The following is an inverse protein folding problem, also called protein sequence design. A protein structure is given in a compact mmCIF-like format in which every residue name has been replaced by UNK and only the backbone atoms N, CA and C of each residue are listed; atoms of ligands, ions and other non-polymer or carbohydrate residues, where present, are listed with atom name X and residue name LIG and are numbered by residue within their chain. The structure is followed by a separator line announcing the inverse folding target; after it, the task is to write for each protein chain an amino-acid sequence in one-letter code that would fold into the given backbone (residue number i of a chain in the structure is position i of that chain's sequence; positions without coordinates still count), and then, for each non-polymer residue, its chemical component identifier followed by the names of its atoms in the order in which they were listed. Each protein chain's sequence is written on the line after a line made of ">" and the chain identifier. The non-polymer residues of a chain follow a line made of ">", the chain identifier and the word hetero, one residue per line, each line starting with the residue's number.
data_IF_741111446053
#
_entry.id   IF_741111446053
#
_cell.length_a   1.000
_cell.length_b   1.000
_cell.length_c   1.000
_cell.angle_alpha   90.00
_cell.angle_beta   90.00
_cell.angle_gamma   90.00
#
_symmetry.space_group_name_H-M   'P 1'
#
loop_
_entity.id
_entity.type
_entity.pdbx_description
1 polymer ?
#
# COMPACT_ATOMS: atom_id res chain seq x y z
N UNK A 1 -20.88 -24.65 -45.96
CA UNK A 1 -21.22 -23.28 -45.51
C UNK A 1 -20.56 -23.32 -43.86
N UNK A 2 -18.91 -23.28 -43.75
CA UNK A 2 -18.57 -22.78 -42.28
C UNK A 2 -19.46 -21.98 -41.39
N UNK A 3 -20.31 -22.57 -40.08
CA UNK A 3 -21.05 -21.56 -39.08
C UNK A 3 -19.56 -21.42 -38.55
N UNK A 4 -19.17 -20.28 -38.46
CA UNK A 4 -17.61 -19.59 -38.31
C UNK A 4 -17.90 -19.55 -36.71
N UNK A 5 -17.68 -20.30 -35.80
CA UNK A 5 -17.50 -20.19 -34.23
C UNK A 5 -16.70 -18.49 -33.89
N UNK A 6 -17.57 -17.38 -33.87
CA UNK A 6 -17.17 -16.01 -33.39
C UNK A 6 -17.58 -16.16 -32.10
N UNK A 7 -16.19 -17.33 -31.29
CA UNK A 7 -16.17 -16.99 -30.03
C UNK A 7 -15.42 -15.75 -29.63
N UNK A 8 -16.33 -14.87 -29.30
CA UNK A 8 -15.70 -13.70 -28.97
C UNK A 8 -15.40 -13.72 -27.61
N UNK A 9 -13.96 -14.16 -27.41
CA UNK A 9 -13.11 -14.10 -26.36
C UNK A 9 -13.21 -12.82 -26.02
N UNK A 10 -14.09 -11.85 -25.25
CA UNK A 10 -14.05 -10.50 -24.65
C UNK A 10 -13.12 -10.94 -23.53
N UNK A 11 -11.75 -10.63 -23.42
CA UNK A 11 -11.05 -10.93 -22.54
C UNK A 11 -11.59 -9.41 -21.59
N UNK A 12 -11.97 -9.56 -20.51
CA UNK A 12 -12.59 -9.18 -19.65
C UNK A 12 -11.04 -9.12 -18.62
N UNK A 13 -10.74 -7.10 -19.12
CA UNK A 13 -9.63 -6.54 -18.11
C UNK A 13 -10.26 -6.24 -16.33
N UNK A 14 -10.02 -7.52 -16.03
CA UNK A 14 -10.26 -7.58 -14.61
C UNK A 14 -9.06 -6.47 -13.95
N UNK A 15 -9.72 -5.45 -13.15
CA UNK A 15 -8.81 -4.56 -12.25
C UNK A 15 -8.17 -4.73 -11.25
N UNK A 16 -7.06 -4.44 -10.95
CA UNK A 16 -5.88 -5.26 -9.54
C UNK A 16 -5.67 -4.21 -9.24
N UNK A 17 -5.47 -4.19 -8.17
CA UNK A 17 -4.01 -3.44 -7.69
C UNK A 17 -2.74 -4.14 -7.63
N UNK A 18 -1.62 -3.59 -8.86
CA UNK A 18 -0.53 -3.78 -8.09
C UNK A 18 0.26 -2.68 -7.32
N UNK A 19 1.40 -3.37 -7.10
CA UNK A 19 2.40 -2.96 -5.99
C UNK A 19 3.48 -2.51 -6.35
N UNK A 20 4.23 -1.22 -5.79
CA UNK A 20 5.65 -1.54 -5.84
C UNK A 20 6.14 -1.11 -4.64
N UNK A 21 6.99 -1.34 -3.88
CA UNK A 21 7.54 -2.75 -4.08
C UNK A 21 6.92 -3.76 -4.17
N UNK A 22 7.48 -4.99 -5.49
CA UNK A 22 6.44 -5.62 -5.34
C UNK A 22 6.49 -7.06 -4.40
N UNK A 23 7.77 -7.25 -3.83
CA UNK A 23 7.51 -8.03 -2.76
C UNK A 23 6.84 -7.79 -1.17
N UNK A 24 7.24 -8.67 -0.52
CA UNK A 24 6.51 -8.18 1.21
C UNK A 24 7.08 -7.67 2.48
N UNK A 25 8.40 -7.41 1.56
CA UNK A 25 9.49 -6.58 3.11
C UNK A 25 9.59 -4.93 2.08
N UNK A 26 9.99 -3.95 2.78
CA UNK A 26 10.74 -3.40 3.05
C UNK A 26 11.96 -3.07 3.45
N UNK A 27 12.71 -2.10 3.39
CA UNK A 27 14.09 -1.98 3.83
C UNK A 27 13.94 -1.98 4.83
N UNK A 28 15.24 -2.58 5.51
CA UNK A 28 15.69 -2.33 7.03
C UNK A 28 15.49 -1.21 7.69
N UNK A 29 15.07 -0.82 8.78
CA UNK A 29 15.46 0.19 9.71
C UNK A 29 16.61 0.02 10.62
N UNK A 30 16.86 1.39 11.26
CA UNK A 30 17.67 1.10 12.60
C UNK A 30 17.25 2.57 13.66
N UNK A 31 17.16 1.60 15.04
CA UNK A 31 16.72 2.30 16.02
C UNK A 31 17.58 3.92 16.10
N UNK A 32 16.91 5.01 16.02
CA UNK A 32 17.43 6.37 16.46
C UNK A 32 18.07 7.31 15.01
N UNK A 33 17.81 6.23 13.95
CA UNK A 33 17.82 6.86 12.26
C UNK A 33 17.07 7.15 11.69
N UNK A 34 17.16 8.48 10.91
CA UNK A 34 15.61 8.41 9.91
C UNK A 34 15.24 7.55 9.18
N UNK A 35 13.74 7.13 8.94
CA UNK A 35 13.67 5.97 8.60
C UNK A 35 12.42 6.24 7.29
N UNK A 36 12.79 5.79 6.16
CA UNK A 36 12.00 6.33 4.51
C UNK A 36 11.37 5.06 3.73
N UNK A 37 10.42 5.34 3.76
CA UNK A 37 10.11 4.23 2.70
C UNK A 37 8.34 4.80 2.16
N UNK A 38 8.63 4.12 0.60
CA UNK A 38 7.40 4.39 -0.45
C UNK A 38 6.95 3.46 -1.08
N UNK A 39 5.90 3.02 -0.96
CA UNK A 39 4.42 2.00 -1.66
C UNK A 39 3.93 2.73 -2.74
N UNK A 40 3.68 2.39 -3.99
CA UNK A 40 3.07 3.10 -4.65
C UNK A 40 1.79 2.13 -5.12
N UNK A 41 0.79 2.18 -5.27
CA UNK A 41 -0.26 1.18 -5.69
C UNK A 41 -0.84 1.85 -7.22
N UNK A 42 -1.04 0.76 -7.87
CA UNK A 42 -1.23 0.77 -9.55
C UNK A 42 -2.56 0.21 -9.68
N UNK A 43 -3.41 1.20 -10.48
CA UNK A 43 -4.81 0.04 -10.92
C UNK A 43 -5.78 1.14 -10.82
N UNK A 44 -5.92 2.07 -10.59
CA UNK A 44 -6.89 3.28 -10.59
C UNK A 44 -6.61 4.30 -9.25
N UNK A 45 -7.60 5.07 -8.92
CA UNK A 45 -7.74 6.12 -7.70
C UNK A 45 -7.86 5.47 -6.22
N UNK A 46 -7.01 5.69 -5.85
CA UNK A 46 -7.15 4.84 -4.02
C UNK A 46 -8.22 5.68 -3.41
N UNK A 47 -9.58 4.77 -3.03
CA UNK A 47 -10.52 5.12 -1.82
C UNK A 47 -10.23 4.44 -0.53
N UNK A 48 -9.85 4.99 0.20
CA UNK A 48 -10.03 4.84 1.81
C UNK A 48 -10.98 5.97 2.70
N UNK A 49 -12.21 5.20 3.55
CA UNK A 49 -12.98 5.72 3.88
C UNK A 49 -13.24 5.44 5.27
N UNK A 50 -13.37 5.97 6.36
CA UNK A 50 -13.87 5.71 7.49
C UNK A 50 -15.40 5.26 7.97
N UNK A 51 -16.16 4.85 8.61
CA UNK A 51 -17.07 4.66 8.97
C UNK A 51 -18.69 5.43 8.58
N UNK A 52 -17.85 7.00 8.80
CA UNK A 52 -18.59 8.50 8.60
C UNK A 52 -18.50 9.04 6.75
N UNK A 53 -17.71 8.36 6.53
CA UNK A 53 -17.09 8.43 4.96
C UNK A 53 -16.13 9.32 4.72
N UNK A 54 -15.35 9.80 5.63
CA UNK A 54 -14.24 10.78 6.06
C UNK A 54 -12.76 10.07 5.35
N UNK A 55 -12.42 10.91 4.49
CA UNK A 55 -11.36 10.27 3.81
C UNK A 55 -10.05 9.91 4.94
N UNK A 56 -9.72 8.67 4.95
CA UNK A 56 -8.62 8.46 5.69
C UNK A 56 -7.23 7.69 4.59
N UNK A 57 -6.02 7.44 5.49
CA UNK A 57 -4.71 6.64 4.80
C UNK A 57 -5.26 5.79 4.58
N UNK A 58 -5.25 5.06 3.85
CA UNK A 58 -5.19 3.45 2.37
C UNK A 58 -4.44 2.85 3.71
N UNK A 59 -4.17 2.69 5.15
CA UNK A 59 -3.41 1.80 5.18
C UNK A 59 -3.15 2.26 7.15
N UNK A 60 -2.21 0.90 7.58
CA UNK A 60 -1.93 0.99 9.24
C UNK A 60 -0.32 0.37 9.34
N UNK A 61 -0.35 1.14 10.50
CA UNK A 61 1.08 0.10 10.93
C UNK A 61 0.94 -0.34 12.35
N UNK A 62 1.54 -1.66 12.47
CA UNK A 62 0.96 -2.34 13.53
C UNK A 62 2.47 -3.12 13.95
N UNK A 63 3.31 -3.26 15.50
CA UNK A 63 2.43 -2.26 16.25
C UNK A 63 2.79 -0.55 15.79
N UNK A 64 2.03 0.53 16.63
CA UNK A 64 2.14 1.96 16.19
C UNK A 64 2.90 2.40 17.10
N UNK A 65 4.11 1.50 18.34
CA UNK A 65 4.82 2.77 19.11
C UNK A 65 6.09 2.43 18.56
N UNK A 66 6.36 2.88 17.36
CA UNK A 66 7.71 2.31 16.87
C UNK A 66 8.11 3.23 16.40
N UNK A 67 7.63 4.78 16.42
CA UNK A 67 7.98 5.87 16.25
C UNK A 67 7.90 6.36 14.65
N UNK A 68 7.05 5.02 14.06
CA UNK A 68 7.06 5.24 12.45
C UNK A 68 5.52 5.66 12.22
N UNK A 69 5.04 6.45 10.84
CA UNK A 69 3.58 6.75 10.75
C UNK A 69 3.77 6.62 8.92
N UNK A 70 2.14 6.74 8.62
CA UNK A 70 1.60 6.45 7.40
C UNK A 70 1.36 8.58 7.16
N UNK A 71 1.90 8.52 6.02
CA UNK A 71 1.08 10.30 4.78
C UNK A 71 0.81 9.73 3.46
N UNK A 72 0.05 9.92 3.06
CA UNK A 72 0.82 10.29 1.55
C UNK A 72 1.88 11.01 0.99
N UNK A 73 2.44 10.34 0.08
CA UNK A 73 3.42 11.26 -0.82
C UNK A 73 3.61 12.38 -0.89
N UNK A 74 1.90 12.72 -1.15
CA UNK A 74 1.35 14.08 -1.80
C UNK A 74 0.28 14.24 -2.13
N UNK A 75 -0.62 15.39 -1.81
CA UNK A 75 -1.41 16.02 -1.52
C UNK A 75 -2.62 15.44 -2.95
N UNK A 76 -2.20 15.04 -4.23
CA UNK A 76 -2.71 14.43 -5.31
C UNK A 76 -3.47 14.06 -5.07
N UNK A 77 -5.28 14.09 -6.32
CA UNK A 77 -6.47 13.37 -5.84
C UNK A 77 -6.21 11.77 -5.32
N UNK A 78 -5.16 11.31 -6.32
CA UNK A 78 -4.88 9.69 -6.98
C UNK A 78 -4.69 8.72 -5.21
N UNK A 79 -4.37 9.66 -4.45
CA UNK A 79 -3.79 8.76 -2.92
C UNK A 79 -3.15 7.30 -3.56
N UNK A 80 -2.62 7.28 -4.76
CA UNK A 80 -1.88 6.13 -4.96
C UNK A 80 -0.57 6.04 -4.60
N UNK A 81 0.06 7.25 -3.38
CA UNK A 81 1.19 6.94 -2.78
C UNK A 81 1.42 7.24 -1.66
N UNK A 82 2.05 5.93 -0.97
CA UNK A 82 1.57 6.03 0.62
C UNK A 82 3.87 5.92 1.33
N UNK A 83 3.67 6.54 1.91
CA UNK A 83 4.77 7.02 2.36
C UNK A 83 5.41 6.45 3.72
N UNK A 84 5.89 5.82 4.12
CA UNK A 84 6.28 5.27 5.97
C UNK A 84 7.51 6.20 6.31
N UNK A 85 7.37 6.98 6.92
CA UNK A 85 8.30 8.02 8.01
C UNK A 85 8.57 7.98 9.31
N UNK A 86 9.83 8.53 9.67
CA UNK A 86 9.53 8.39 11.53
C UNK A 86 10.94 8.37 11.67
N UNK A 87 11.54 8.14 12.79
CA UNK A 87 12.81 7.59 13.69
C UNK A 87 12.04 6.52 14.72
N UNK A 88 12.86 5.38 14.16
CA UNK A 88 12.20 3.95 15.21
C UNK A 88 13.14 4.00 16.80
N UNK A 89 11.94 3.81 17.39
CA UNK A 89 12.75 3.42 18.91
C UNK A 89 12.61 2.83 19.68
N UNK A 90 12.52 1.46 19.05
CA UNK A 90 13.25 0.10 19.55
C UNK A 90 13.02 -0.86 18.10
N UNK A 91 14.07 -1.97 17.96
CA UNK A 91 14.23 -2.57 17.18
C UNK A 91 13.26 -3.88 17.66
N UNK A 92 13.08 -4.35 16.14
CA UNK A 92 11.55 -5.35 16.59
C UNK A 92 11.29 -5.44 14.94
N UNK A 93 9.72 -6.08 14.56
CA UNK A 93 9.16 -5.95 13.33
C UNK A 93 8.08 -5.16 13.57
N UNK A 94 7.91 -4.54 12.27
CA UNK A 94 6.97 -3.93 11.90
C UNK A 94 6.05 -4.29 10.46
N UNK A 95 4.71 -4.61 11.23
CA UNK A 95 3.58 -4.93 10.26
C UNK A 95 3.13 -3.44 9.17
N UNK A 96 3.30 -3.33 8.08
CA UNK A 96 2.54 -1.84 7.53
C UNK A 96 1.59 -2.52 6.75
N UNK A 97 0.35 -2.81 6.50
CA UNK A 97 -1.09 -3.29 5.95
C UNK A 97 -1.72 -1.84 5.00
N UNK A 98 -1.75 -2.19 3.83
CA UNK A 98 -2.18 -1.13 2.94
C UNK A 98 -3.37 -1.76 2.60
N UNK A 99 -4.43 -1.28 3.10
CA UNK A 99 -5.88 -1.42 2.11
C UNK A 99 -6.82 -0.29 1.80
N UNK A 100 -7.64 -0.69 0.75
CA UNK A 100 -8.87 0.02 0.66
C UNK A 100 -9.10 -0.57 -0.70
N UNK A 101 -9.79 0.14 -2.00
CA UNK A 101 -10.66 0.11 -3.15
C UNK A 101 -10.05 1.23 -4.27
N UNK A 102 -9.96 0.46 -5.58
CA UNK A 102 -9.60 1.16 -6.83
C UNK A 102 -11.12 1.72 -6.94
N UNK A 103 -11.14 3.03 -7.65
CA UNK A 103 -12.25 3.43 -7.95
C UNK A 103 -12.33 2.98 -9.27
N UNK A 104 -13.05 2.50 -9.31
CA UNK A 104 -14.12 1.87 -11.07
C UNK A 104 -14.30 3.31 -11.81
N UNK A 105 -14.24 3.10 -13.05
CA UNK A 105 -14.93 3.88 -13.94
C UNK A 105 -16.49 3.24 -14.61
N UNK A 106 -16.72 4.07 -15.71
CA UNK A 106 -18.24 3.67 -16.53
C UNK A 106 -17.56 2.27 -16.57
N UNK A 107 -16.64 1.45 -17.00
CA UNK A 107 -16.91 0.39 -17.68
C UNK A 107 -15.97 -0.52 -16.88
N UNK A 108 -15.58 -0.32 -14.97
CA UNK A 108 -14.85 -1.73 -14.37
C UNK A 108 -15.60 -1.33 -13.39
N UNK A 109 -15.53 -1.91 -12.32
CA UNK A 109 -16.12 -2.26 -10.77
C UNK A 109 -14.74 -1.79 -10.36
N UNK A 110 -15.72 -1.16 -8.91
CA UNK A 110 -14.36 -0.87 -7.91
C UNK A 110 -13.99 -2.05 -7.51
N UNK A 111 -12.21 -2.62 -6.87
CA UNK A 111 -11.75 -2.91 -6.39
C UNK A 111 -11.19 -3.30 -5.51
N UNK A 112 -11.68 -3.86 -4.31
CA UNK A 112 -10.91 -4.37 -2.90
C UNK A 112 -9.33 -4.53 -2.96
N UNK A 113 -8.36 -4.05 -2.56
CA UNK A 113 -6.87 -4.51 -2.21
C UNK A 113 -6.39 -4.62 -0.83
N UNK A 114 -5.71 -5.45 0.00
CA UNK A 114 -5.10 -5.74 1.03
C UNK A 114 -3.87 -6.23 0.73
N UNK A 115 -2.91 -5.29 1.12
CA UNK A 115 -1.53 -6.13 1.21
C UNK A 115 -0.85 -5.62 2.33
N UNK A 116 0.18 -6.64 3.02
CA UNK A 116 0.71 -5.96 4.03
C UNK A 116 2.20 -6.70 4.19
N UNK A 117 3.06 -5.51 4.38
CA UNK A 117 4.55 -5.43 3.84
C UNK A 117 5.15 -5.75 6.03
N UNK A 118 6.34 -6.18 5.64
CA UNK A 118 7.15 -6.08 6.82
C UNK A 118 8.37 -5.32 6.59
N UNK A 119 8.80 -4.42 7.85
CA UNK A 119 10.21 -3.89 8.54
C UNK A 119 10.97 -4.55 9.38
N UNK A 120 11.65 -4.62 9.10
CA UNK A 120 12.47 -4.92 10.57
C UNK A 120 13.57 -3.99 10.85
N UNK A 121 13.73 -3.68 12.23
CA UNK A 121 14.52 -2.84 12.68
C UNK A 121 15.08 -3.04 13.66
N UNK A 122 16.53 -3.01 13.49
CA UNK A 122 17.95 -3.18 13.98
C UNK A 122 18.35 -2.45 15.09
N UNK A 123 18.96 -2.59 15.85
CA UNK A 123 19.52 -1.49 16.92
C UNK A 123 20.47 -1.08 16.51
N UNK A 124 21.15 0.55 16.84
CA UNK A 124 21.88 0.66 16.54
C UNK A 124 23.41 0.68 16.55
N UNK A 125 23.98 0.20 15.92
CA UNK A 125 25.81 -0.49 15.85
C UNK A 125 26.06 0.85 17.08
N UNK A 126 26.52 0.41 18.55
CA UNK A 126 26.92 0.80 19.57
C UNK A 126 25.63 0.46 20.55
N UNK A 127 24.81 0.27 20.87
CA UNK A 127 24.62 -0.75 22.26
C UNK A 127 25.59 -2.47 22.62
N UNK A 128 26.21 -2.43 23.03
CA UNK A 128 27.19 -2.97 23.92
C UNK A 128 28.05 -2.63 24.71
#
# INVERSE_FOLDING_TARGET
>A
MFFAFSLLLLSACTMKADFKPEGDTLNEATVGAPYYSQINIFGGRVLSYNIDGKQVIAGNIHPDNFGLHLQYCDDKELNNCIQIRGIPTKAGIVKVRVHGGLGGGMLSKSVDFDKTYTITIKDSEGSS
#
